data_IF_148078925964
#
_entry.id   IF_148078925964
#
_cell.length_a   1.000
_cell.length_b   1.000
_cell.length_c   1.000
_cell.angle_alpha   90.00
_cell.angle_beta   90.00
_cell.angle_gamma   90.00
#
_symmetry.space_group_name_H-M   'P 1'
#
loop_
_entity.id
_entity.type
_entity.pdbx_description
1 polymer ?
#
# COMPACT_ATOMS: atom_id res chain seq x y z
N UNK A 1 -29.62 -20.32 16.27
CA UNK A 1 -28.33 -19.86 15.53
C UNK A 1 -27.45 -21.85 15.58
N UNK A 2 -27.42 -21.83 14.48
CA UNK A 2 -26.47 -23.03 14.33
C UNK A 2 -25.28 -23.24 14.97
N UNK A 3 -25.27 -24.69 16.04
CA UNK A 3 -23.98 -24.86 16.93
C UNK A 3 -22.72 -24.63 16.67
N UNK A 4 -22.68 -24.96 15.18
CA UNK A 4 -21.10 -24.54 14.28
C UNK A 4 -20.98 -23.35 14.47
N UNK A 5 -21.50 -21.94 14.18
CA UNK A 5 -21.11 -20.89 14.43
C UNK A 5 -20.98 -20.34 15.48
N UNK A 6 -21.99 -20.80 16.43
CA UNK A 6 -21.34 -20.52 17.98
C UNK A 6 -19.87 -21.10 18.43
N UNK A 7 -19.31 -22.26 17.83
CA UNK A 7 -18.37 -22.91 18.25
C UNK A 7 -17.21 -22.33 17.01
N UNK A 8 -17.56 -21.56 16.27
CA UNK A 8 -16.48 -21.05 15.02
C UNK A 8 -16.89 -19.89 14.79
N UNK A 9 -16.79 -19.07 15.26
CA UNK A 9 -17.02 -17.25 15.19
C UNK A 9 -16.45 -16.31 14.30
N UNK A 10 -15.18 -17.42 13.68
CA UNK A 10 -14.38 -17.05 12.32
C UNK A 10 -14.97 -17.31 10.97
N UNK A 11 -16.33 -18.64 11.08
CA UNK A 11 -16.72 -18.68 9.92
C UNK A 11 -18.00 -17.69 10.40
N UNK A 12 -18.64 -17.33 11.14
CA UNK A 12 -19.66 -16.18 11.37
C UNK A 12 -19.05 -14.59 10.18
N UNK A 13 -17.82 -14.50 10.21
CA UNK A 13 -17.30 -13.26 10.40
C UNK A 13 -16.92 -13.64 8.77
N UNK A 14 -16.34 -14.77 8.40
CA UNK A 14 -16.09 -15.21 6.84
C UNK A 14 -17.72 -15.00 6.48
N UNK A 15 -18.52 -15.76 6.37
CA UNK A 15 -19.52 -15.39 5.83
C UNK A 15 -20.12 -14.28 5.44
N UNK A 16 -20.35 -13.68 6.72
CA UNK A 16 -20.63 -11.94 6.61
C UNK A 16 -19.63 -11.17 5.31
N UNK A 17 -18.18 -11.64 5.38
CA UNK A 17 -17.38 -10.46 4.34
C UNK A 17 -18.33 -11.50 3.10
N UNK A 18 -18.55 -12.34 3.22
CA UNK A 18 -18.56 -12.93 1.75
C UNK A 18 -19.85 -12.46 0.81
N UNK A 19 -20.91 -12.48 1.90
CA UNK A 19 -22.66 -11.48 1.75
C UNK A 19 -22.39 -9.99 1.38
N UNK A 20 -21.09 -9.74 1.88
CA UNK A 20 -20.79 -8.06 1.41
C UNK A 20 -19.98 -7.99 -0.04
N UNK A 21 -19.69 -9.10 -0.27
CA UNK A 21 -18.67 -9.19 -1.92
C UNK A 21 -19.88 -9.56 -2.84
N UNK A 22 -18.72 -8.76 -4.09
CA UNK A 22 -19.49 -8.91 -5.44
C UNK A 22 -19.77 -10.37 -5.85
N UNK A 23 -21.13 -10.40 -6.30
CA UNK A 23 -21.48 -11.70 -6.81
C UNK A 23 -20.27 -12.54 -7.64
N UNK A 24 -19.86 -12.15 -8.47
CA UNK A 24 -18.66 -12.37 -9.30
C UNK A 24 -17.86 -12.58 -8.65
N UNK A 25 -17.21 -11.80 -7.53
CA UNK A 25 -15.64 -12.31 -7.06
C UNK A 25 -16.55 -14.16 -6.29
N UNK A 26 -17.80 -14.17 -5.37
CA UNK A 26 -18.35 -15.07 -4.81
C UNK A 26 -17.87 -16.25 -5.97
N UNK A 27 -18.74 -16.14 -7.90
CA UNK A 27 -18.68 -17.24 -8.34
C UNK A 27 -16.81 -17.24 -8.70
N UNK A 28 -16.25 -16.69 -8.82
CA UNK A 28 -14.85 -16.72 -9.56
C UNK A 28 -13.97 -17.67 -8.38
N UNK A 29 -13.96 -17.81 -7.05
CA UNK A 29 -13.92 -18.07 -6.05
C UNK A 29 -14.21 -19.26 -5.62
N UNK A 30 -16.12 -19.46 -5.52
CA UNK A 30 -16.30 -20.85 -5.07
C UNK A 30 -16.94 -21.44 -5.85
N UNK A 31 -16.96 -21.20 -6.99
CA UNK A 31 -18.01 -21.85 -8.14
C UNK A 31 -17.32 -22.78 -9.26
N UNK A 32 -15.74 -22.68 -8.92
CA UNK A 32 -14.78 -23.57 -9.69
C UNK A 32 -15.08 -25.08 -9.72
N UNK A 33 -14.98 -25.62 -10.89
CA UNK A 33 -14.79 -26.89 -11.27
C UNK A 33 -13.86 -27.67 -9.96
N UNK A 34 -12.90 -27.07 -10.16
CA UNK A 34 -11.42 -28.16 -9.67
C UNK A 34 -10.90 -26.93 -8.37
N UNK A 35 -10.97 -27.12 -7.14
CA UNK A 35 -10.52 -26.17 -6.37
C UNK A 35 -9.04 -26.72 -5.39
N UNK A 36 -8.24 -26.96 -5.30
CA UNK A 36 -7.07 -27.43 -4.33
C UNK A 36 -6.45 -27.02 -3.70
N UNK A 37 -6.82 -26.79 -2.32
CA UNK A 37 -5.97 -26.22 -1.51
C UNK A 37 -4.46 -26.82 -1.27
N UNK A 38 -3.38 -26.08 -1.48
CA UNK A 38 -2.13 -26.99 -0.97
C UNK A 38 -1.24 -26.01 0.20
N UNK A 39 -0.20 -27.14 1.18
CA UNK A 39 0.39 -26.62 1.88
C UNK A 39 1.97 -25.88 0.76
N UNK A 40 2.06 -24.76 1.81
CA UNK A 40 3.35 -24.10 1.16
C UNK A 40 4.50 -24.63 1.00
N UNK A 41 4.97 -25.55 1.77
CA UNK A 41 5.47 -26.90 1.81
C UNK A 41 5.57 -27.52 0.94
N UNK A 42 5.32 -28.23 0.20
CA UNK A 42 4.49 -28.92 -0.83
C UNK A 42 4.92 -28.11 -2.03
N UNK A 43 4.33 -26.60 -2.14
CA UNK A 43 4.47 -26.01 -3.51
C UNK A 43 6.06 -25.90 -3.22
N UNK A 44 6.82 -25.94 -2.15
CA UNK A 44 8.14 -25.78 -2.14
C UNK A 44 9.18 -26.94 -2.33
N UNK A 45 8.61 -27.73 -2.03
CA UNK A 45 8.88 -29.44 -2.76
C UNK A 45 9.02 -29.25 -4.41
N UNK A 46 7.91 -29.04 -4.39
CA UNK A 46 7.82 -29.56 -5.95
C UNK A 46 8.65 -28.26 -6.77
N UNK A 47 8.78 -26.87 -6.17
CA UNK A 47 9.39 -26.05 -6.89
C UNK A 47 10.92 -26.14 -6.64
N UNK A 48 11.22 -27.03 -5.66
CA UNK A 48 12.75 -27.27 -5.62
C UNK A 48 13.04 -28.60 -6.67
N UNK A 49 12.26 -29.22 -7.50
CA UNK A 49 12.51 -30.50 -8.53
C UNK A 49 12.22 -29.63 -9.82
N UNK A 50 12.08 -28.37 -10.07
CA UNK A 50 12.36 -27.55 -10.99
C UNK A 50 13.49 -26.45 -10.80
N UNK A 51 14.77 -27.04 -10.01
CA UNK A 51 15.69 -25.95 -9.49
C UNK A 51 15.52 -24.87 -9.29
N UNK A 52 14.66 -24.24 -8.67
CA UNK A 52 14.46 -23.16 -7.78
C UNK A 52 14.42 -23.57 -6.19
N UNK A 53 14.57 -22.56 -5.49
CA UNK A 53 14.64 -22.33 -4.61
C UNK A 53 13.56 -21.30 -3.90
N UNK A 54 13.19 -20.99 -2.45
CA UNK A 54 12.06 -20.27 -1.44
C UNK A 54 13.19 -19.35 -1.33
N UNK A 55 12.91 -18.27 -1.83
CA UNK A 55 13.60 -16.52 -1.47
C UNK A 55 12.75 -15.73 -0.79
N UNK A 56 11.69 -16.19 -0.09
CA UNK A 56 11.18 -14.90 0.31
C UNK A 56 9.52 -14.71 0.26
N UNK A 57 8.39 -14.25 1.33
CA UNK A 57 7.15 -13.99 0.70
C UNK A 57 7.35 -12.75 -0.30
N UNK A 58 6.16 -12.54 -1.04
CA UNK A 58 5.79 -11.13 -1.84
C UNK A 58 5.19 -10.35 -0.87
N UNK A 59 4.61 -10.99 0.22
CA UNK A 59 4.45 -10.22 1.32
C UNK A 59 4.94 -10.11 2.61
N UNK A 60 5.40 -8.63 2.36
CA UNK A 60 6.60 -8.31 3.10
C UNK A 60 6.89 -8.49 4.77
N UNK A 61 5.65 -8.17 5.24
CA UNK A 61 5.90 -8.84 6.83
C UNK A 61 6.04 -9.62 7.18
N UNK A 62 5.72 -11.37 5.82
CA UNK A 62 5.92 -12.30 6.54
C UNK A 62 7.39 -13.02 6.30
N UNK A 63 8.16 -12.02 5.84
CA UNK A 63 9.63 -12.10 5.42
C UNK A 63 10.17 -11.88 7.45
N UNK A 64 9.26 -11.71 8.06
CA UNK A 64 9.88 -10.77 9.62
C UNK A 64 9.57 -11.41 10.83
N UNK A 65 9.79 -12.70 11.39
CA UNK A 65 9.49 -13.70 12.14
C UNK A 65 8.52 -12.60 13.14
N UNK A 66 9.58 -12.16 14.03
CA UNK A 66 9.33 -10.93 14.86
C UNK A 66 8.15 -10.16 14.66
N UNK A 67 7.55 -10.28 13.25
CA UNK A 67 5.88 -9.73 13.34
C UNK A 67 4.78 -10.38 12.92
N UNK A 68 4.94 -11.63 12.74
CA UNK A 68 4.29 -12.63 12.92
C UNK A 68 3.55 -13.16 13.76
N UNK A 69 4.69 -13.78 14.53
CA UNK A 69 4.27 -14.22 16.06
C UNK A 69 5.11 -14.03 17.27
N UNK A 70 4.29 -14.30 18.13
CA UNK A 70 4.78 -14.47 19.53
C UNK A 70 6.56 -14.94 19.79
N UNK A 71 6.79 -14.31 21.13
CA UNK A 71 8.13 -15.33 21.76
C UNK A 71 7.77 -16.39 22.05
N UNK A 72 6.30 -16.98 22.23
CA UNK A 72 6.07 -18.30 22.83
C UNK A 72 6.37 -19.26 21.70
N UNK A 73 5.37 -18.65 20.47
CA UNK A 73 5.53 -19.29 19.40
C UNK A 73 7.20 -19.30 18.68
N UNK A 74 7.73 -18.60 18.41
CA UNK A 74 8.89 -18.56 17.90
C UNK A 74 9.61 -19.79 18.45
N UNK A 75 9.73 -19.17 19.92
CA UNK A 75 10.87 -20.79 20.28
C UNK A 75 10.12 -21.91 20.15
N UNK A 76 8.85 -22.45 20.20
CA UNK A 76 8.46 -23.59 19.79
C UNK A 76 8.68 -23.70 17.90
N UNK A 77 8.67 -22.93 17.22
CA UNK A 77 9.23 -22.90 15.82
C UNK A 77 10.77 -23.72 15.82
N UNK A 78 11.47 -22.73 16.59
CA UNK A 78 12.67 -23.11 16.59
C UNK A 78 12.97 -24.36 16.84
N UNK A 79 11.94 -24.93 17.96
CA UNK A 79 13.33 -26.34 18.58
C UNK A 79 12.41 -27.65 17.08
N UNK A 80 11.92 -26.87 16.07
CA UNK A 80 11.32 -28.01 15.00
C UNK A 80 12.81 -28.11 14.26
N UNK A 81 13.11 -29.33 13.98
CA UNK A 81 14.03 -30.34 13.11
C UNK A 81 14.55 -29.34 11.63
N UNK A 82 13.66 -29.22 10.86
CA UNK A 82 13.46 -29.04 9.64
C UNK A 82 13.02 -27.64 8.91
N UNK A 83 13.98 -27.33 7.82
CA UNK A 83 13.10 -25.31 7.32
C UNK A 83 11.29 -25.70 7.05
N UNK A 84 11.18 -27.50 6.91
CA UNK A 84 9.93 -27.57 6.07
C UNK A 84 9.11 -27.59 7.39
N UNK A 85 9.16 -27.91 8.49
CA UNK A 85 8.37 -28.16 9.62
C UNK A 85 8.26 -26.64 10.25
N UNK A 86 9.60 -26.06 10.09
CA UNK A 86 9.14 -24.57 10.83
C UNK A 86 8.38 -23.38 9.95
N UNK A 87 8.45 -23.75 8.79
CA UNK A 87 7.38 -22.88 7.52
C UNK A 87 5.99 -23.66 8.06
N UNK A 88 5.55 -24.81 7.93
CA UNK A 88 4.81 -25.33 8.21
C UNK A 88 4.06 -25.03 9.64
N UNK A 89 4.91 -24.86 10.56
CA UNK A 89 4.20 -24.38 12.07
C UNK A 89 3.88 -22.99 12.10
N UNK A 90 4.89 -22.32 11.57
CA UNK A 90 4.23 -20.57 11.09
C UNK A 90 2.90 -20.28 10.35
N UNK A 91 2.66 -21.40 9.56
CA UNK A 91 1.67 -21.11 8.35
C UNK A 91 0.35 -21.95 9.46
N UNK A 92 0.74 -22.57 10.47
CA UNK A 92 -0.48 -22.74 11.46
C UNK A 92 -0.80 -21.62 12.43
N UNK A 93 0.36 -21.45 12.78
CA UNK A 93 0.46 -20.30 13.39
C UNK A 93 0.12 -19.13 13.36
N UNK A 94 -0.35 -18.72 12.54
CA UNK A 94 -1.19 -17.15 11.61
C UNK A 94 -2.05 -17.50 10.97
N UNK A 95 -2.45 -19.02 10.96
CA UNK A 95 -3.89 -19.10 10.00
C UNK A 95 -3.57 -18.99 8.77
N UNK A 96 -2.59 -18.85 7.65
CA UNK A 96 -2.20 -18.74 6.68
C UNK A 96 -3.35 -19.42 5.52
N UNK A 97 -4.14 -18.50 5.45
CA UNK A 97 -5.01 -18.70 3.76
C UNK A 97 -4.62 -18.72 2.52
N UNK A 98 -3.53 -17.94 2.24
CA UNK A 98 -2.91 -17.09 1.10
C UNK A 98 -1.41 -16.95 1.05
N UNK A 99 -0.37 -17.29 0.24
CA UNK A 99 0.65 -17.47 0.21
C UNK A 99 0.63 -16.75 -1.25
N UNK A 100 2.12 -15.69 -0.94
CA UNK A 100 2.44 -15.04 -2.46
C UNK A 100 4.45 -15.35 -2.12
N UNK A 101 4.39 -16.76 -2.88
CA UNK A 101 6.05 -16.72 -2.70
C UNK A 101 6.85 -16.40 -4.12
N UNK A 102 8.37 -16.41 -3.59
CA UNK A 102 9.35 -15.40 -4.66
C UNK A 102 10.25 -16.96 -4.66
N UNK A 103 10.19 -17.62 -6.02
CA UNK A 103 11.49 -18.66 -5.81
C UNK A 103 12.49 -18.19 -6.88
N UNK A 104 13.61 -18.35 -6.78
CA UNK A 104 14.54 -17.95 -8.13
C UNK A 104 16.03 -19.32 -7.93
N UNK A 105 16.07 -19.80 -9.28
CA UNK A 105 16.78 -20.31 -9.76
C UNK A 105 18.40 -19.55 -9.63
N UNK A 106 19.04 -20.54 -8.99
CA UNK A 106 20.76 -20.33 -8.54
C UNK A 106 20.66 -18.74 -7.72
N UNK A 107 21.26 -18.90 -6.61
CA UNK A 107 21.46 -17.90 -5.81
C UNK A 107 22.80 -17.93 -4.87
N UNK A 108 23.56 -16.99 -5.50
CA UNK A 108 24.86 -16.79 -4.38
C UNK A 108 24.31 -16.08 -3.33
N UNK A 109 24.58 -16.48 -2.15
CA UNK A 109 24.18 -15.83 -1.00
C UNK A 109 24.88 -14.51 -0.46
N UNK A 110 24.19 -13.75 -0.47
CA UNK A 110 24.81 -12.63 0.18
C UNK A 110 25.97 -12.25 1.81
N UNK A 111 26.69 -11.73 1.32
CA UNK A 111 27.28 -11.75 2.58
C UNK A 111 26.99 -10.27 3.57
N UNK A 112 26.81 -9.97 5.05
CA UNK A 112 26.03 -9.41 5.91
C UNK A 112 26.31 -8.13 5.04
N UNK A 113 27.61 -7.62 5.01
CA UNK A 113 27.85 -6.34 4.82
C UNK A 113 26.99 -6.28 3.27
N UNK A 114 27.00 -6.89 2.28
CA UNK A 114 26.29 -6.66 1.30
C UNK A 114 24.80 -6.29 1.31
N UNK A 115 24.25 -7.22 1.99
CA UNK A 115 22.55 -7.52 2.48
C UNK A 115 22.53 -6.41 3.22
N UNK A 116 23.13 -5.64 3.95
CA UNK A 116 22.96 -4.28 4.55
C UNK A 116 22.93 -3.14 3.64
N UNK A 117 24.43 -3.12 2.48
CA UNK A 117 24.18 -2.39 1.43
C UNK A 117 23.25 -2.94 0.51
N UNK A 118 22.73 -3.38 0.23
CA UNK A 118 21.14 -3.45 -0.55
C UNK A 118 19.90 -3.03 -0.24
N UNK A 119 20.07 -3.54 0.95
CA UNK A 119 18.51 -3.15 2.00
C UNK A 119 19.03 -1.53 2.23
N UNK A 120 19.98 -0.59 2.19
CA UNK A 120 19.84 0.50 2.81
C UNK A 120 19.71 1.19 0.91
N UNK A 121 20.20 0.75 0.11
CA UNK A 121 19.95 1.47 -1.41
C UNK A 121 18.41 1.16 -1.86
N UNK A 122 17.91 0.16 -0.94
CA UNK A 122 15.95 0.27 -1.35
C UNK A 122 15.70 2.10 -1.03
N UNK A 123 14.92 2.36 -2.09
CA UNK A 123 14.27 3.33 -2.01
C UNK A 123 12.60 3.49 -1.59
N UNK A 124 12.21 4.19 -0.69
CA UNK A 124 10.73 4.25 0.33
C UNK A 124 10.57 5.25 0.04
N UNK A 125 8.62 5.35 -0.08
CA UNK A 125 8.09 6.86 0.75
C UNK A 125 6.86 6.30 0.72
N UNK A 126 6.04 6.99 1.08
CA UNK A 126 4.62 7.20 1.86
C UNK A 126 3.84 7.72 0.26
N UNK A 127 2.70 6.63 0.08
CA UNK A 127 1.75 6.52 -1.01
C UNK A 127 0.91 7.96 -0.59
N UNK A 128 0.16 7.67 0.52
CA UNK A 128 -1.03 8.26 1.17
C UNK A 128 -0.09 9.15 1.61
N UNK A 129 -1.11 10.70 2.36
CA UNK A 129 -0.73 11.45 3.50
C UNK A 129 0.32 10.87 4.63
N UNK A 130 1.46 11.90 3.93
CA UNK A 130 2.27 11.26 5.17
C UNK A 130 1.99 11.86 6.82
N UNK A 131 1.24 12.38 7.18
CA UNK A 131 0.65 12.87 8.56
C UNK A 131 -0.23 11.58 8.90
N UNK A 132 -0.60 10.75 8.15
CA UNK A 132 -1.72 9.50 8.75
C UNK A 132 -0.22 8.43 9.03
N UNK A 133 0.92 8.68 8.86
CA UNK A 133 2.30 7.83 9.74
C UNK A 133 1.69 7.99 10.86
N UNK A 134 1.41 6.94 11.72
CA UNK A 134 1.30 6.58 13.32
C UNK A 134 2.37 6.32 13.73
N UNK A 135 2.59 6.39 14.81
CA UNK A 135 3.17 5.36 16.17
C UNK A 135 2.70 4.26 16.23
N UNK A 136 1.71 3.65 15.50
CA UNK A 136 1.05 2.14 16.11
C UNK A 136 1.14 1.19 14.69
N UNK A 137 1.84 0.57 14.32
CA UNK A 137 1.82 -0.31 13.43
C UNK A 137 0.74 -1.43 13.78
N UNK A 138 0.24 -2.19 12.51
CA UNK A 138 -0.86 -3.27 13.27
C UNK A 138 0.00 -4.19 12.02
N UNK A 139 0.40 -5.52 13.10
CA UNK A 139 0.94 -6.48 12.19
C UNK A 139 0.19 -7.79 12.40
N UNK A 140 0.22 -8.95 11.92
CA UNK A 140 -0.43 -9.87 12.09
C UNK A 140 -0.19 -10.31 13.50
N UNK A 141 0.97 -10.36 14.33
CA UNK A 141 0.93 -10.97 15.87
C UNK A 141 0.20 -9.15 16.96
N UNK A 142 0.15 -8.83 16.03
CA UNK A 142 -0.50 -7.76 16.95
C UNK A 142 -0.47 -6.03 16.24
N UNK A 143 -0.09 -5.20 17.77
CA UNK A 143 0.49 -3.86 17.23
C UNK A 143 1.98 -3.52 17.65
N UNK A 144 2.85 -3.24 16.77
CA UNK A 144 3.86 -2.31 17.43
C UNK A 144 4.14 -0.68 17.47
N UNK A 145 4.71 -0.68 18.44
CA UNK A 145 4.93 0.75 18.75
C UNK A 145 6.31 1.64 18.29
N UNK A 146 6.50 2.54 17.59
CA UNK A 146 7.83 3.55 17.39
C UNK A 146 7.84 4.52 18.40
N UNK A 147 8.99 5.10 18.43
CA UNK A 147 8.97 6.44 19.40
C UNK A 147 8.25 7.37 18.79
N UNK A 148 7.70 8.37 19.25
CA UNK A 148 6.76 9.85 18.30
C UNK A 148 7.76 10.64 17.65
N UNK A 149 8.56 11.01 18.46
CA UNK A 149 9.95 11.69 17.93
C UNK A 149 10.45 11.53 16.49
N UNK A 150 10.69 10.41 16.35
CA UNK A 150 10.93 9.30 14.85
C UNK A 150 10.21 9.08 14.07
N UNK A 151 8.71 9.16 14.32
CA UNK A 151 7.47 9.10 13.88
C UNK A 151 7.17 10.79 13.02
N UNK A 152 7.22 11.83 14.15
CA UNK A 152 7.56 13.16 13.20
C UNK A 152 8.29 13.00 12.17
N UNK A 153 9.58 12.86 12.68
CA UNK A 153 11.06 13.30 11.93
C UNK A 153 10.45 12.60 10.48
N UNK A 154 10.32 11.21 10.12
CA UNK A 154 10.05 11.08 9.24
C UNK A 154 9.39 11.00 8.43
N UNK A 155 7.42 11.58 9.20
CA UNK A 155 6.97 12.57 8.14
C UNK A 155 7.21 13.56 7.70
N UNK A 156 8.53 14.26 8.39
CA UNK A 156 8.59 15.29 7.77
C UNK A 156 9.64 14.92 6.45
N UNK A 157 10.34 14.14 6.64
CA UNK A 157 10.79 13.25 5.69
C UNK A 157 10.35 13.12 3.88
N UNK A 158 9.33 12.08 4.22
CA UNK A 158 8.11 12.06 3.70
C UNK A 158 7.37 12.91 2.62
N UNK A 159 6.87 13.83 3.44
CA UNK A 159 6.72 15.02 3.10
C UNK A 159 7.16 15.73 1.83
N UNK A 160 8.90 15.28 1.55
CA UNK A 160 9.19 16.18 0.62
C UNK A 160 9.99 14.56 -0.41
N UNK A 161 9.17 13.61 -0.48
CA UNK A 161 9.04 12.64 -1.66
C UNK A 161 9.92 11.52 -0.75
N UNK A 162 10.38 10.53 -2.09
CA UNK A 162 10.85 9.23 -1.33
C UNK A 162 12.02 9.66 -1.64
N UNK A 163 13.01 8.64 -0.36
CA UNK A 163 14.39 8.35 0.20
C UNK A 163 14.76 6.90 0.03
N UNK A 164 16.13 7.01 0.45
CA UNK A 164 16.53 5.56 0.17
C UNK A 164 16.87 5.15 1.89
N UNK A 165 15.95 3.68 2.58
CA UNK A 165 16.56 3.54 3.72
C UNK A 165 17.72 3.63 4.14
N UNK A 166 19.19 3.73 3.48
CA UNK A 166 20.31 4.18 4.00
C UNK A 166 20.45 5.60 4.26
N UNK A 167 19.78 6.85 3.12
CA UNK A 167 19.92 8.43 3.76
C UNK A 167 18.83 8.41 5.18
N UNK A 168 17.85 7.63 5.20
CA UNK A 168 16.48 7.88 6.52
C UNK A 168 17.63 7.49 7.69
N UNK A 169 18.34 6.72 7.68
CA UNK A 169 19.49 6.19 8.93
C UNK A 169 19.96 7.34 8.75
N UNK A 170 21.08 7.58 7.86
CA UNK A 170 21.69 8.65 8.16
C UNK A 170 21.25 10.03 9.06
N UNK A 171 20.28 10.26 7.91
CA UNK A 171 19.60 11.69 8.55
C UNK A 171 19.36 11.51 9.66
N UNK A 172 18.55 10.71 9.91
CA UNK A 172 17.84 10.56 11.45
C UNK A 172 18.73 10.42 12.58
N UNK A 173 19.80 9.31 12.16
CA UNK A 173 20.59 9.28 13.19
C UNK A 173 22.11 9.87 13.23
N UNK A 174 22.01 10.88 12.52
CA UNK A 174 23.16 12.57 12.87
C UNK A 174 22.28 13.21 14.16
N UNK A 175 21.29 13.11 14.37
CA UNK A 175 20.79 13.31 16.44
C UNK A 175 21.05 12.45 17.40
N UNK A 176 22.45 11.38 16.97
CA UNK A 176 22.55 10.66 18.35
C UNK A 176 21.96 9.16 18.70
N UNK A 177 20.68 8.92 17.39
CA UNK A 177 20.21 7.86 17.42
C UNK A 177 20.83 6.83 16.40
N UNK A 178 20.62 5.31 16.81
CA UNK A 178 21.34 4.45 16.41
C UNK A 178 21.03 3.94 15.53
N UNK A 179 21.55 4.25 13.75
CA UNK A 179 21.46 4.11 12.32
C UNK A 179 20.71 3.05 12.16
N UNK A 180 21.36 1.79 12.82
CA UNK A 180 21.22 0.39 12.58
C UNK A 180 19.68 0.26 13.23
N UNK A 181 19.09 0.73 14.03
CA UNK A 181 17.82 0.53 14.80
C UNK A 181 16.60 1.26 13.89
N UNK A 182 17.14 2.84 13.43
CA UNK A 182 16.44 3.03 12.28
C UNK A 182 15.93 2.35 11.15
N UNK A 183 16.92 1.88 10.11
CA UNK A 183 17.22 1.17 9.13
C UNK A 183 15.91 0.27 9.55
N UNK A 184 16.24 -0.66 10.46
CA UNK A 184 15.16 -1.46 10.91
C UNK A 184 13.87 -0.84 11.08
N UNK A 185 13.50 -0.35 11.77
CA UNK A 185 12.33 0.37 12.40
C UNK A 185 11.76 0.95 11.10
N UNK A 186 12.13 1.37 10.34
CA UNK A 186 11.72 1.87 8.79
C UNK A 186 11.87 0.78 8.10
N UNK A 187 12.33 -0.56 7.86
CA UNK A 187 12.16 -1.78 7.55
C UNK A 187 10.84 -2.41 7.97
N UNK A 188 10.25 -2.35 9.24
CA UNK A 188 9.18 -2.55 9.64
C UNK A 188 8.41 -1.81 9.14
N UNK A 189 7.99 -0.76 9.20
CA UNK A 189 6.90 0.08 8.60
C UNK A 189 7.14 0.09 6.99
N UNK A 190 7.59 -0.53 6.39
CA UNK A 190 7.36 -0.85 4.98
C UNK A 190 6.71 -2.75 5.10
N UNK A 191 6.87 -3.33 5.91
CA UNK A 191 6.56 -4.87 6.06
C UNK A 191 5.43 -4.82 6.41
N UNK A 192 4.84 -3.79 6.90
CA UNK A 192 3.43 -3.19 7.40
C UNK A 192 2.84 -2.76 7.08
N UNK A 193 3.09 -1.77 5.33
CA UNK A 193 2.33 -1.19 4.93
C UNK A 193 2.28 -0.06 5.15
N UNK A 194 2.58 0.93 5.92
CA UNK A 194 2.68 2.19 5.96
C UNK A 194 3.58 3.07 5.37
N UNK A 195 4.96 2.69 4.99
CA UNK A 195 5.79 2.91 3.91
C UNK A 195 5.49 1.46 2.62
N UNK A 196 6.21 1.85 2.07
CA UNK A 196 6.04 1.52 0.26
C UNK A 196 7.65 1.40 -0.21
N UNK A 197 8.22 0.22 -0.67
CA UNK A 197 9.50 0.49 -2.06
C UNK A 197 8.91 1.20 -2.79
N UNK A 198 9.95 1.80 -3.53
CA UNK A 198 9.48 2.69 -4.67
C UNK A 198 10.59 2.60 -5.66
N UNK A 199 10.16 2.56 -6.87
CA UNK A 199 11.22 2.91 -7.83
C UNK A 199 12.33 3.69 -7.84
N UNK A 200 12.51 5.08 -7.39
CA UNK A 200 13.24 5.90 -7.41
C UNK A 200 13.67 6.61 -6.11
N UNK A 201 14.28 7.03 -5.62
CA UNK A 201 14.44 7.90 -4.44
C UNK A 201 14.24 9.49 -4.81
N UNK A 202 13.67 10.57 -4.82
CA UNK A 202 13.32 11.69 -5.18
C UNK A 202 12.71 12.69 -4.58
N UNK A 203 13.90 13.72 -4.37
CA UNK A 203 12.96 14.62 -3.42
C UNK A 203 12.67 15.66 -4.18
N UNK A 204 11.43 16.02 -3.83
CA UNK A 204 10.74 17.29 -4.75
C UNK A 204 11.31 18.55 -3.27
N UNK A 205 11.67 19.55 -4.48
CA UNK A 205 11.77 20.94 -3.11
C UNK A 205 11.72 21.91 -3.76
N UNK A 206 10.54 22.01 -5.09
CA UNK A 206 9.84 22.84 -5.45
C UNK A 206 8.23 22.18 -5.73
N UNK A 207 7.68 23.93 -4.48
CA UNK A 207 6.04 23.90 -4.62
C UNK A 207 6.28 25.15 -5.53
N UNK A 208 6.05 24.71 -6.81
CA UNK A 208 5.99 25.32 -7.98
C UNK A 208 4.28 25.81 -8.03
N UNK A 209 3.97 27.07 -8.32
CA UNK A 209 2.47 27.12 -8.03
C UNK A 209 1.94 27.00 -9.34
N UNK A 210 2.46 26.70 -10.45
CA UNK A 210 2.20 26.26 -11.74
C UNK A 210 2.00 24.94 -11.68
N UNK A 211 1.45 24.00 -11.88
CA UNK A 211 1.51 22.84 -11.98
C UNK A 211 0.81 22.22 -13.17
N UNK A 212 1.41 21.23 -13.40
CA UNK A 212 1.33 20.80 -14.53
C UNK A 212 1.83 19.03 -14.97
N UNK A 213 0.99 18.55 -15.95
CA UNK A 213 0.90 17.16 -15.49
C UNK A 213 2.41 16.41 -16.06
N UNK A 214 3.22 15.73 -15.73
CA UNK A 214 4.30 15.35 -15.89
C UNK A 214 4.61 14.94 -17.07
N UNK A 215 3.91 13.80 -17.77
CA UNK A 215 3.85 13.78 -18.95
C UNK A 215 2.39 13.86 -19.68
N UNK A 216 2.75 12.90 -20.48
CA UNK A 216 1.52 13.06 -21.97
C UNK A 216 0.72 11.53 -21.34
N UNK A 217 1.64 10.56 -20.83
CA UNK A 217 0.42 9.55 -20.08
C UNK A 217 -0.25 9.43 -19.26
N UNK A 218 0.38 10.59 -18.19
CA UNK A 218 -0.20 11.08 -17.32
C UNK A 218 -1.78 11.60 -17.37
N UNK A 219 -1.55 12.49 -18.67
CA UNK A 219 -2.64 13.41 -19.06
C UNK A 219 -3.72 12.58 -20.60
N UNK A 220 -3.32 11.49 -20.84
CA UNK A 220 -4.19 10.08 -21.67
C UNK A 220 -4.60 9.66 -20.66
N UNK A 221 -4.31 9.12 -19.36
CA UNK A 221 -5.12 8.71 -18.44
C UNK A 221 -6.07 9.26 -17.75
N UNK A 222 -5.40 10.57 -17.04
CA UNK A 222 -6.18 11.48 -16.76
C UNK A 222 -7.73 11.36 -17.62
N UNK A 223 -7.47 12.04 -18.63
CA UNK A 223 -8.36 12.47 -19.73
C UNK A 223 -9.21 10.82 -19.93
N UNK A 224 -8.95 9.52 -19.96
CA UNK A 224 -9.46 8.57 -20.31
C UNK A 224 -10.50 7.95 -19.33
N UNK A 225 -9.83 8.62 -18.07
CA UNK A 225 -10.43 8.52 -16.78
C UNK A 225 -12.08 9.15 -16.54
N UNK A 226 -11.54 10.67 -17.39
CA UNK A 226 -12.82 11.79 -17.05
C UNK A 226 -13.64 11.04 -18.11
N UNK A 227 -13.46 10.28 -19.11
CA UNK A 227 -14.28 9.94 -20.55
C UNK A 227 -15.12 8.73 -20.36
N UNK A 228 -14.39 7.92 -19.81
CA UNK A 228 -15.02 6.96 -19.50
C UNK A 228 -16.01 6.25 -18.05
N UNK A 229 -15.70 7.57 -17.36
CA UNK A 229 -16.32 7.91 -16.09
C UNK A 229 -16.11 6.60 -14.89
N UNK A 230 -14.62 6.04 -15.39
CA UNK A 230 -14.31 4.95 -14.36
C UNK A 230 -12.97 5.12 -13.75
N UNK A 231 -12.73 4.55 -12.76
CA UNK A 231 -11.28 4.75 -12.15
C UNK A 231 -10.17 3.93 -12.43
N UNK A 232 -9.04 4.67 -12.78
CA UNK A 232 -7.95 3.83 -13.48
C UNK A 232 -6.76 4.38 -12.66
N UNK A 233 -5.26 3.56 -13.07
CA UNK A 233 -4.32 3.67 -12.17
C UNK A 233 -3.90 4.67 -13.38
N UNK A 234 -3.03 5.43 -12.58
CA UNK A 234 -2.45 6.36 -13.30
C UNK A 234 -0.46 5.82 -12.88
N UNK A 235 0.21 5.64 -14.46
CA UNK A 235 1.53 4.81 -14.10
C UNK A 235 2.38 6.25 -13.37
N UNK A 236 2.82 6.05 -12.40
CA UNK A 236 3.95 6.17 -11.76
C UNK A 236 5.58 6.15 -11.51
N UNK A 237 6.27 6.53 -12.74
CA UNK A 237 7.89 6.17 -12.64
C UNK A 237 8.66 6.14 -10.94
N UNK A 238 8.21 7.30 -10.03
CA UNK A 238 9.08 7.42 -8.84
C UNK A 238 8.25 5.82 -8.07
N UNK A 239 7.27 5.93 -8.15
CA UNK A 239 6.90 5.08 -7.46
C UNK A 239 7.00 3.57 -7.90
N UNK A 240 7.34 3.59 -9.13
CA UNK A 240 6.94 2.06 -10.00
C UNK A 240 6.08 1.21 -10.16
N UNK A 241 5.11 1.55 -9.94
CA UNK A 241 3.33 1.07 -9.94
C UNK A 241 2.33 2.26 -9.94
N UNK A 242 1.38 1.90 -10.38
CA UNK A 242 -0.12 2.79 -10.33
C UNK A 242 -0.59 3.29 -9.52
N UNK A 243 -0.77 4.59 -9.34
CA UNK A 243 -1.87 5.30 -8.42
C UNK A 243 -3.45 5.47 -8.77
N UNK A 244 -4.42 4.72 -8.22
CA UNK A 244 -5.65 4.96 -8.44
C UNK A 244 -6.11 6.68 -8.42
N UNK A 245 -7.36 6.88 -9.83
CA UNK A 245 -7.54 8.07 -9.59
C UNK A 245 -8.96 7.86 -9.84
N UNK A 246 -10.00 7.91 -9.12
CA UNK A 246 -11.59 8.35 -9.62
C UNK A 246 -12.08 9.19 -10.43
N UNK A 247 -12.96 9.28 -11.07
CA UNK A 247 -13.29 10.10 -12.12
C UNK A 247 -13.55 11.74 -11.36
N UNK A 248 -14.53 12.07 -10.44
CA UNK A 248 -14.70 13.18 -9.84
C UNK A 248 -13.01 13.74 -9.00
N UNK A 249 -12.54 12.98 -8.71
CA UNK A 249 -11.11 13.54 -8.38
C UNK A 249 -10.17 13.86 -9.76
N UNK A 250 -10.43 13.52 -10.40
CA UNK A 250 -9.59 13.67 -11.87
C UNK A 250 -10.17 14.84 -12.59
N UNK A 251 -11.58 15.05 -12.52
CA UNK A 251 -12.25 16.17 -12.72
C UNK A 251 -12.17 17.83 -11.76
N UNK A 252 -11.74 17.28 -11.09
CA UNK A 252 -11.57 18.56 -9.72
C UNK A 252 -9.70 18.98 -10.09
N UNK A 253 -9.35 17.76 -10.31
CA UNK A 253 -7.71 17.85 -10.96
C UNK A 253 -7.25 18.78 -11.94
N UNK A 254 -8.10 18.11 -13.21
CA UNK A 254 -7.91 18.99 -14.42
C UNK A 254 -8.77 20.42 -14.23
N UNK A 255 -9.41 20.75 -13.60
CA UNK A 255 -9.89 21.96 -13.13
C UNK A 255 -9.09 22.94 -12.56
N UNK A 256 -7.85 22.11 -11.66
CA UNK A 256 -7.00 22.74 -11.20
C UNK A 256 -5.83 23.46 -12.01
N UNK A 257 -5.64 22.09 -12.50
CA UNK A 257 -4.59 23.11 -14.06
C UNK A 257 -4.85 23.51 -15.26
N UNK A 258 -6.71 23.46 -15.14
CA UNK A 258 -6.69 24.33 -15.89
C UNK A 258 -6.88 25.89 -15.67
N UNK A 259 -6.76 26.07 -14.68
CA UNK A 259 -6.48 27.16 -13.37
C UNK A 259 -7.70 27.80 -12.43
N UNK A 260 -8.56 26.71 -12.34
CA UNK A 260 -9.61 27.25 -11.31
C UNK A 260 -8.66 26.99 -9.37
N UNK A 261 -8.74 28.10 -9.57
CA UNK A 261 -7.51 28.01 -8.08
C UNK A 261 -8.76 28.25 -6.99
N UNK A 262 -8.42 27.77 -6.20
CA UNK A 262 -9.49 28.19 -4.63
C UNK A 262 -10.67 27.16 -4.95
N UNK A 263 -10.74 26.13 -3.52
CA UNK A 263 -12.02 25.46 -3.15
C UNK A 263 -13.63 25.99 -3.95
N UNK A 264 -14.04 26.72 -3.58
CA UNK A 264 -15.35 27.13 -4.06
C UNK A 264 -15.26 27.10 -5.62
N UNK A 265 -14.45 28.23 -6.08
CA UNK A 265 -14.18 28.08 -7.44
C UNK A 265 -14.26 26.72 -8.20
N UNK A 266 -12.99 25.78 -7.55
CA UNK A 266 -13.27 24.63 -8.02
C UNK A 266 -14.43 23.45 -7.86
N UNK A 267 -14.60 23.96 -6.76
CA UNK A 267 -16.36 23.20 -6.10
C UNK A 267 -17.56 23.42 -7.52
N UNK A 268 -17.64 24.67 -7.52
CA UNK A 268 -18.45 25.21 -8.21
C UNK A 268 -18.36 24.42 -10.18
N UNK A 269 -17.13 24.47 -10.37
CA UNK A 269 -16.50 23.76 -11.89
C UNK A 269 -16.98 22.23 -11.67
N UNK A 270 -16.23 21.60 -10.59
CA UNK A 270 -16.61 20.49 -10.41
C UNK A 270 -18.27 19.98 -10.48
N UNK A 271 -18.50 20.56 -10.02
CA UNK A 271 -20.71 20.33 -9.91
C UNK A 271 -20.84 20.26 -10.91
N UNK A 272 -20.59 21.23 -12.00
CA UNK A 272 -21.28 21.95 -13.24
C UNK A 272 -20.64 20.54 -14.11
N UNK A 273 -19.56 20.09 -14.08
CA UNK A 273 -19.13 18.72 -14.61
C UNK A 273 -19.67 17.47 -14.45
N UNK A 274 -20.04 17.16 -12.85
CA UNK A 274 -20.23 16.20 -12.56
C UNK A 274 -22.20 16.08 -13.21
N UNK A 275 -22.58 17.18 -13.21
CA UNK A 275 -24.15 16.74 -13.99
C UNK A 275 -23.83 16.75 -15.63
N UNK A 276 -22.66 17.78 -15.82
CA UNK A 276 -22.39 17.27 -17.26
C UNK A 276 -22.14 16.05 -17.85
N UNK A 277 -21.30 15.48 -16.65
CA UNK A 277 -20.84 13.82 -17.49
C UNK A 277 -21.60 12.70 -16.89
N UNK A 278 -22.91 13.72 -15.94
CA UNK A 278 -23.92 12.49 -15.06
C UNK A 278 -22.97 11.15 -14.51
N UNK A 279 -21.83 12.13 -13.74
CA UNK A 279 -21.36 10.97 -12.60
C UNK A 279 -21.95 10.54 -11.66
N UNK A 280 -22.04 9.08 -11.38
CA UNK A 280 -22.99 8.50 -10.49
C UNK A 280 -22.13 8.41 -9.13
N UNK A 281 -20.70 8.10 -9.35
CA UNK A 281 -19.76 7.62 -8.09
C UNK A 281 -18.86 8.47 -7.13
N UNK A 282 -18.94 8.80 -6.18
CA UNK A 282 -17.71 9.33 -4.96
C UNK A 282 -16.81 8.47 -5.19
N UNK A 283 -15.25 9.49 -4.75
CA UNK A 283 -14.46 8.70 -4.75
C UNK A 283 -14.06 7.80 -3.89
N UNK A 284 -15.00 7.07 -3.00
CA UNK A 284 -15.24 5.82 -2.23
C UNK A 284 -16.24 4.60 -2.97
N UNK A 285 -16.40 4.91 -4.35
CA UNK A 285 -17.43 4.08 -4.97
C UNK A 285 -18.69 3.79 -4.71
N UNK A 286 -19.38 4.77 -3.71
CA UNK A 286 -20.37 5.25 -3.18
C UNK A 286 -21.33 5.95 -4.52
N UNK A 287 -22.68 6.00 -4.17
CA UNK A 287 -23.45 6.45 -4.59
C UNK A 287 -23.38 8.19 -4.86
N UNK A 288 -23.21 9.42 -5.95
CA UNK A 288 -23.23 10.67 -5.41
C UNK A 288 -24.34 11.16 -5.14
N UNK A 289 -24.27 11.89 -3.82
CA UNK A 289 -25.56 12.94 -3.26
C UNK A 289 -26.04 14.04 -4.45
N UNK A 290 -27.05 14.45 -3.86
CA UNK A 290 -27.81 15.11 -5.25
C UNK A 290 -28.55 16.03 -4.47
N UNK A 291 -28.99 17.28 -5.30
CA UNK A 291 -29.58 18.54 -4.90
C UNK A 291 -28.55 19.24 -4.04
N UNK A 292 -28.70 20.01 -2.94
CA UNK A 292 -28.05 20.71 -1.95
C UNK A 292 -26.76 19.85 -1.54
N UNK A 293 -27.03 18.68 -1.46
CA UNK A 293 -25.86 17.81 -0.75
C UNK A 293 -24.57 17.47 -1.49
N UNK A 294 -24.84 17.82 -2.87
CA UNK A 294 -24.03 17.41 -4.11
C UNK A 294 -23.26 18.83 -3.82
N UNK A 295 -23.62 20.25 -4.12
CA UNK A 295 -22.44 21.42 -3.88
C UNK A 295 -22.13 21.14 -2.05
N UNK A 296 -22.49 20.56 -1.34
CA UNK A 296 -21.56 20.36 0.00
C UNK A 296 -20.26 19.26 -0.42
N UNK A 297 -20.50 18.77 -1.33
CA UNK A 297 -19.85 17.34 -1.39
C UNK A 297 -18.92 17.57 -2.48
N UNK A 298 -19.03 18.69 -3.54
CA UNK A 298 -18.10 18.87 -4.35
C UNK A 298 -16.98 19.72 -3.86
N UNK A 299 -17.59 20.22 -2.84
CA UNK A 299 -16.52 21.96 -1.74
C UNK A 299 -15.16 20.56 -0.93
N UNK A 300 -16.12 19.23 -0.15
CA UNK A 300 -15.27 18.25 0.22
C UNK A 300 -14.17 17.81 -0.68
N UNK A 301 -14.73 17.51 -2.02
CA UNK A 301 -13.91 17.02 -2.97
C UNK A 301 -12.74 17.80 -3.66
N UNK A 302 -13.27 19.25 -3.85
CA UNK A 302 -11.94 20.10 -3.91
C UNK A 302 -10.89 20.77 -3.11
N UNK A 303 -11.77 20.47 -2.01
CA UNK A 303 -10.70 20.70 -0.65
C UNK A 303 -9.76 19.85 -0.32
N UNK A 304 -10.15 18.53 -0.73
CA UNK A 304 -9.35 16.94 -0.71
C UNK A 304 -8.23 16.82 -1.91
N UNK A 305 -8.48 17.19 -2.94
CA UNK A 305 -7.93 17.39 -3.85
C UNK A 305 -6.69 18.66 -4.12
N UNK A 306 -7.09 19.69 -3.40
CA UNK A 306 -5.80 20.23 -3.37
C UNK A 306 -5.13 20.38 -2.12
N UNK A 307 -5.56 19.96 -0.46
CA UNK A 307 -4.88 19.72 0.47
C UNK A 307 -4.28 18.57 0.54
N UNK A 308 -4.72 17.26 -0.04
CA UNK A 308 -3.94 16.08 -0.15
C UNK A 308 -3.68 15.31 -1.65
N UNK A 309 -4.61 15.46 -2.17
CA UNK A 309 -4.34 14.38 -3.92
C UNK A 309 -3.04 15.17 -4.58
N UNK A 310 -3.37 16.55 -4.57
CA UNK A 310 -1.95 17.09 -5.25
C UNK A 310 -0.68 17.32 -4.45
N UNK A 311 -0.43 17.51 -3.18
CA UNK A 311 1.03 17.43 -2.76
C UNK A 311 1.56 15.70 -2.74
N UNK A 312 0.28 14.78 -2.53
CA UNK A 312 0.68 13.50 -3.36
C UNK A 312 0.88 13.21 -4.45
N UNK A 313 0.46 13.72 -5.62
CA UNK A 313 0.75 13.34 -7.24
C UNK A 313 1.86 14.04 -7.25
N UNK A 314 2.63 15.28 -6.58
CA UNK A 314 3.60 16.32 -6.50
C UNK A 314 4.42 14.82 -6.06
N UNK A 315 4.49 14.51 -4.94
CA UNK A 315 5.95 13.45 -4.33
C UNK A 315 5.58 12.11 -5.72
N UNK A 316 4.57 11.59 -6.04
CA UNK A 316 4.39 10.93 -6.94
C UNK A 316 4.78 10.82 -8.47
N UNK A 317 5.10 12.21 -8.42
CA UNK A 317 5.86 12.97 -9.93
C UNK A 317 4.68 12.46 -10.71
N UNK A 318 3.66 12.81 -10.72
CA UNK A 318 2.67 12.87 -11.61
C UNK A 318 2.22 14.08 -11.83
N UNK A 319 2.66 15.02 -11.09
CA UNK A 319 2.55 16.48 -11.16
C UNK A 319 3.83 17.36 -11.15
N UNK A 320 4.46 18.56 -11.66
CA UNK A 320 5.29 19.51 -11.53
C UNK A 320 5.02 20.62 -11.79
#
# INVERSE_FOLDING_TARGET
KLRYFTANPSAVTAVDSYVRGSSNYLAHEFLNQTWEPFYSIDIADEMAEAETRYLGSATLVDNHPTLIVDALAAEAVAKLATPRLRQLAIDFATNQRFRRDVFVRRRKSLGPAEATRQLHAVAIGSIGNPEEINAKAKVPRGEIRFQDEFIRELRSLMRSGSMTIGEVATTLGSKGRDPAEIARNVTFLVAAGTLMPFAKAVRSNTVSKARTLANTTVERVLADVIERRERRAIPSEILGNGVEIHPIDAVALSGLIAGFEGVEILATRVEGEVNRLKLTTTSDGRALPRGEQLSAYTRVVAKSVIENLVPTFTRLGLIV
#
